data_IF_191474632249
#
_entry.id   IF_191474632249
#
_cell.length_a   1.000
_cell.length_b   1.000
_cell.length_c   1.000
_cell.angle_alpha   90.00
_cell.angle_beta   90.00
_cell.angle_gamma   90.00
#
_symmetry.space_group_name_H-M   'P 1'
#
loop_
_entity.id
_entity.type
_entity.pdbx_description
1 polymer ?
#
# COMPACT_ATOMS: atom_id res chain seq x y z
N UNK A 1 17.12 17.15 8.57
CA UNK A 1 17.05 16.07 9.56
C UNK A 1 16.02 15.53 9.77
N UNK A 2 14.45 16.05 8.57
CA UNK A 2 13.37 15.20 8.79
C UNK A 2 12.96 13.97 8.25
N UNK A 3 13.85 13.73 7.01
CA UNK A 3 13.83 12.65 5.76
C UNK A 3 14.05 10.94 6.85
N UNK A 4 14.89 10.84 7.74
CA UNK A 4 15.74 9.48 8.63
C UNK A 4 14.31 9.49 9.37
N UNK A 5 13.58 10.29 9.97
CA UNK A 5 12.55 9.88 11.06
C UNK A 5 11.33 8.94 10.19
N UNK A 6 10.88 9.49 8.92
CA UNK A 6 9.93 9.57 8.16
C UNK A 6 10.36 7.49 8.04
N UNK A 7 11.68 7.26 7.62
CA UNK A 7 12.15 5.86 6.68
C UNK A 7 12.18 4.70 8.04
N UNK A 8 12.66 5.32 9.36
CA UNK A 8 12.73 4.70 10.44
C UNK A 8 11.36 4.38 11.28
N UNK A 9 10.17 5.35 11.01
CA UNK A 9 8.60 4.91 11.88
C UNK A 9 8.27 3.61 10.70
N UNK A 10 8.40 3.76 9.15
CA UNK A 10 7.89 2.65 8.45
C UNK A 10 8.35 1.16 8.80
N UNK A 11 9.76 1.12 9.73
CA UNK A 11 10.21 0.25 9.46
C UNK A 11 9.75 -0.51 11.24
N UNK A 12 8.80 -0.08 11.87
CA UNK A 12 8.36 -0.22 13.16
C UNK A 12 7.06 -0.93 12.77
N UNK A 13 5.99 -1.21 11.79
CA UNK A 13 5.37 -2.11 11.21
C UNK A 13 5.66 -3.26 10.53
N UNK A 14 7.14 -3.39 10.28
CA UNK A 14 8.00 -4.16 9.53
C UNK A 14 7.94 -5.71 10.38
N UNK A 15 7.88 -5.51 11.99
CA UNK A 15 7.98 -6.28 13.16
C UNK A 15 6.32 -6.99 13.58
N UNK A 16 5.79 -6.19 13.11
CA UNK A 16 4.25 -6.17 14.05
C UNK A 16 3.19 -7.02 13.03
N UNK A 17 3.47 -8.91 13.66
CA UNK A 17 2.04 -9.91 13.01
C UNK A 17 3.10 -10.84 12.36
N UNK A 18 3.28 -12.34 13.10
CA UNK A 18 4.10 -13.59 12.51
C UNK A 18 2.84 -14.25 12.21
N UNK A 19 1.99 -13.83 12.06
CA UNK A 19 0.58 -14.82 11.60
C UNK A 19 -0.91 -13.87 11.13
N UNK A 20 -0.24 -13.82 9.57
CA UNK A 20 -1.85 -13.08 8.89
C UNK A 20 -2.94 -14.31 9.42
N UNK A 21 -3.86 -13.45 10.21
CA UNK A 21 -5.38 -14.43 10.44
C UNK A 21 -6.28 -13.49 9.52
N UNK A 22 -6.29 -13.54 7.94
CA UNK A 22 -7.76 -13.33 7.41
C UNK A 22 -8.40 -13.90 8.03
N UNK A 23 -9.40 -12.19 8.50
CA UNK A 23 -10.98 -12.54 9.25
C UNK A 23 -11.56 -12.89 8.01
N UNK A 24 -12.24 -14.10 7.83
CA UNK A 24 -13.54 -13.99 6.79
C UNK A 24 -14.40 -13.04 6.60
N UNK A 25 -14.71 -12.51 7.75
CA UNK A 25 -16.09 -11.99 7.66
C UNK A 25 -15.23 -10.38 7.88
N UNK A 26 -14.32 -10.04 7.60
CA UNK A 26 -13.86 -8.78 7.23
C UNK A 26 -13.31 -8.43 5.76
N UNK A 27 -12.84 -9.54 5.38
CA UNK A 27 -12.56 -9.95 4.11
C UNK A 27 -14.11 -10.02 3.02
N UNK A 28 -15.32 -10.58 3.32
CA UNK A 28 -16.11 -10.93 2.86
C UNK A 28 -16.74 -9.08 2.63
N UNK A 29 -16.79 -8.58 4.24
CA UNK A 29 -17.35 -7.02 3.77
C UNK A 29 -16.61 -6.35 3.00
N UNK A 30 -15.13 -6.61 2.82
CA UNK A 30 -14.40 -5.31 1.79
C UNK A 30 -14.54 -5.89 0.10
N UNK A 31 -15.02 -7.51 0.68
CA UNK A 31 -14.99 -7.65 -1.50
C UNK A 31 -16.44 -7.20 -1.59
N UNK A 32 -17.45 -6.91 -0.38
CA UNK A 32 -18.54 -6.50 -0.84
C UNK A 32 -18.17 -4.86 -2.11
N UNK A 33 -17.27 -4.42 -1.40
CA UNK A 33 -17.10 -2.83 -1.90
C UNK A 33 -16.52 -2.95 -2.96
N UNK A 34 -15.66 -4.00 -3.64
CA UNK A 34 -14.95 -4.31 -4.37
C UNK A 34 -15.77 -4.89 -5.89
N UNK A 35 -15.36 -4.42 -7.08
CA UNK A 35 -15.76 -5.06 -8.16
C UNK A 35 -14.81 -5.89 -8.58
N UNK A 36 -15.26 -7.07 -9.31
CA UNK A 36 -14.60 -8.43 -9.65
C UNK A 36 -12.97 -8.27 -10.16
N UNK A 37 -12.53 -6.61 -10.96
CA UNK A 37 -11.21 -6.70 -10.99
C UNK A 37 -10.52 -6.18 -10.16
N UNK A 38 -11.08 -4.99 -9.01
CA UNK A 38 -10.24 -4.91 -8.24
C UNK A 38 -10.19 -6.48 -7.23
N UNK A 39 -11.26 -7.09 -6.59
CA UNK A 39 -10.94 -8.00 -6.24
C UNK A 39 -9.97 -8.93 -6.78
N UNK A 40 -9.62 -9.26 -8.00
CA UNK A 40 -8.16 -9.84 -8.68
C UNK A 40 -7.09 -9.11 -8.33
N UNK A 41 -6.85 -7.48 -8.36
CA UNK A 41 -5.92 -6.46 -7.82
C UNK A 41 -5.57 -6.84 -6.30
N UNK A 42 -6.57 -6.98 -5.43
CA UNK A 42 -6.59 -7.35 -4.55
C UNK A 42 -6.01 -8.50 -3.97
N UNK A 43 -6.42 -9.64 -4.25
CA UNK A 43 -5.58 -11.20 -4.26
C UNK A 43 -4.08 -11.33 -4.52
N UNK A 44 -3.92 -10.07 -6.05
CA UNK A 44 -2.61 -10.29 -6.36
C UNK A 44 -1.72 -10.09 -5.45
N UNK A 45 -2.13 -9.26 -4.66
CA UNK A 45 -0.94 -8.60 -3.51
C UNK A 45 -0.20 -9.54 -2.28
N UNK A 46 0.41 -9.64 -1.81
CA UNK A 46 0.97 -10.38 -1.18
C UNK A 46 0.05 -10.54 0.34
N UNK A 47 0.17 -11.86 0.84
CA UNK A 47 -0.61 -12.15 2.15
C UNK A 47 -0.64 -10.92 3.52
N UNK A 48 0.85 -10.83 3.14
CA UNK A 48 0.91 -9.44 4.30
C UNK A 48 0.56 -8.29 4.09
N UNK A 49 0.53 -7.51 2.55
CA UNK A 49 0.04 -6.41 2.03
C UNK A 49 -1.98 -6.56 2.46
N UNK A 50 -1.90 -7.54 1.86
CA UNK A 50 -3.71 -8.09 2.47
C UNK A 50 -4.40 -7.70 3.57
N UNK A 51 -3.48 -8.31 4.30
CA UNK A 51 -4.25 -8.75 5.86
C UNK A 51 -3.35 -6.55 6.47
N UNK A 52 -2.25 -6.07 5.82
CA UNK A 52 -2.01 -4.44 6.29
C UNK A 52 -3.23 -3.69 5.58
N UNK A 53 -3.39 -4.02 4.67
CA UNK A 53 -4.91 -3.65 3.97
C UNK A 53 -6.38 -3.72 4.70
N UNK A 54 -6.42 -4.64 5.07
CA UNK A 54 -7.81 -5.35 5.68
C UNK A 54 -7.62 -4.43 7.23
N UNK A 55 -6.78 -4.29 7.71
CA UNK A 55 -5.98 -3.55 9.10
C UNK A 55 -6.46 -2.25 8.84
N UNK A 56 -5.80 -1.83 8.05
CA UNK A 56 -6.11 0.12 7.30
C UNK A 56 -7.78 0.26 7.17
N UNK A 57 -8.18 -0.72 6.41
CA UNK A 57 -9.61 -1.01 6.42
C UNK A 57 -10.56 -0.61 7.65
N UNK A 58 -10.39 -1.78 8.52
CA UNK A 58 -11.04 -1.73 9.70
C UNK A 58 -10.60 -0.94 10.70
N UNK A 59 -9.63 -0.13 11.09
CA UNK A 59 -9.54 1.02 11.49
C UNK A 59 -9.93 2.96 11.06
N UNK A 60 -10.33 2.51 10.09
CA UNK A 60 -11.25 3.60 9.00
C UNK A 60 -12.74 3.27 9.45
N UNK A 61 -13.19 2.12 8.92
CA UNK A 61 -14.36 1.66 9.85
C UNK A 61 -14.84 1.93 11.75
N UNK A 62 -14.11 1.68 12.23
CA UNK A 62 -13.88 1.82 13.57
C UNK A 62 -13.67 3.36 14.10
N UNK A 63 -13.24 4.23 13.50
CA UNK A 63 -13.37 5.57 13.18
C UNK A 63 -14.49 6.24 12.66
N UNK A 64 -15.78 5.56 11.77
CA UNK A 64 -16.76 5.73 11.61
C UNK A 64 -16.84 6.88 10.20
N UNK A 65 -15.53 6.06 9.31
CA UNK A 65 -15.52 6.20 7.80
C UNK A 65 -16.45 5.42 7.10
N UNK A 66 -17.28 5.88 5.95
CA UNK A 66 -18.11 5.16 5.94
C UNK A 66 -18.05 5.46 4.07
N UNK A 67 -16.84 6.40 3.84
CA UNK A 67 -17.02 6.52 2.18
C UNK A 67 -16.58 5.66 1.33
N UNK A 68 -16.61 5.17 -0.23
CA UNK A 68 -16.72 3.95 -0.37
C UNK A 68 -15.42 4.17 -0.85
N UNK A 69 -14.80 5.37 -1.68
CA UNK A 69 -13.45 5.71 -2.68
C UNK A 69 -12.66 5.87 -1.46
N UNK A 70 -12.82 5.98 -0.28
CA UNK A 70 -11.68 5.95 1.02
C UNK A 70 -11.36 4.84 1.53
N UNK A 71 -12.40 3.88 1.61
CA UNK A 71 -12.41 2.08 1.82
C UNK A 71 -11.76 1.15 0.71
N UNK A 72 -12.41 1.74 -0.56
CA UNK A 72 -11.82 0.90 -1.49
C UNK A 72 -10.53 1.69 -2.37
N UNK A 73 -9.98 2.58 -1.71
CA UNK A 73 -8.36 2.68 -1.63
C UNK A 73 -7.14 2.58 -0.40
N UNK A 74 -8.23 2.97 0.95
CA UNK A 74 -7.55 1.77 1.68
C UNK A 74 -7.16 0.07 1.16
N UNK A 75 -8.17 -0.32 0.88
CA UNK A 75 -7.89 -1.91 0.42
C UNK A 75 -6.81 -2.00 -0.67
N UNK A 76 -6.89 -0.87 -1.69
CA UNK A 76 -5.78 -1.09 -2.90
C UNK A 76 -4.63 0.11 -2.62
N UNK A 77 -4.25 0.24 -1.94
CA UNK A 77 -3.33 1.46 -1.88
C UNK A 77 -1.47 0.80 -1.73
N UNK A 78 -1.90 -0.03 -1.31
CA UNK A 78 -0.50 -1.19 -1.73
C UNK A 78 -0.45 -2.17 -2.63
N UNK A 79 -1.28 -2.13 -3.27
CA UNK A 79 -1.18 -2.68 -4.92
C UNK A 79 0.13 -2.42 -5.90
N UNK A 80 0.05 -1.38 -6.04
CA UNK A 80 1.34 -1.02 -6.50
C UNK A 80 2.56 -1.82 -6.19
N UNK A 81 3.05 -2.18 -4.58
CA UNK A 81 3.92 -3.31 -4.45
C UNK A 81 4.20 -4.25 -5.04
N UNK A 82 2.85 -4.51 -5.78
CA UNK A 82 2.85 -6.26 -6.01
C UNK A 82 3.63 -7.27 -5.56
N UNK A 83 3.82 -8.60 -6.26
CA UNK A 83 4.67 -8.86 -5.27
C UNK A 83 5.46 -9.39 -5.24
N UNK A 84 6.34 -8.85 -3.58
CA UNK A 84 7.76 -9.07 -3.24
C UNK A 84 8.36 -9.24 -2.10
N UNK A 85 9.19 -9.91 -2.04
CA UNK A 85 10.11 -10.84 -1.27
C UNK A 85 10.14 -9.84 -0.12
N UNK A 86 10.55 -10.65 1.23
CA UNK A 86 10.75 -9.50 2.41
C UNK A 86 11.83 -9.03 2.60
N UNK A 87 12.68 -9.89 1.62
CA UNK A 87 14.38 -9.34 1.67
C UNK A 87 14.53 -8.28 0.82
N UNK A 88 13.26 -8.04 -0.42
CA UNK A 88 13.64 -6.90 -1.16
C UNK A 88 12.82 -5.83 -0.54
N UNK A 89 12.09 -6.00 0.54
CA UNK A 89 12.16 -4.71 1.84
C UNK A 89 12.58 -4.44 2.58
N UNK A 90 13.38 -5.31 2.53
CA UNK A 90 15.07 -4.86 3.94
C UNK A 90 15.61 -4.35 2.82
N UNK A 91 16.01 -4.96 1.65
CA UNK A 91 16.93 -4.02 1.10
C UNK A 91 16.36 -2.67 0.45
N UNK A 92 15.18 -2.27 -0.19
CA UNK A 92 14.69 -0.92 0.21
C UNK A 92 15.12 0.08 1.42
N UNK A 93 14.45 0.17 2.84
CA UNK A 93 14.79 0.02 4.17
C UNK A 93 16.14 0.50 4.49
N UNK A 94 17.11 -0.34 3.97
CA UNK A 94 18.28 0.01 4.55
C UNK A 94 18.77 0.90 2.99
N UNK A 95 18.98 0.66 2.08
CA UNK A 95 19.13 1.45 0.95
C UNK A 95 18.74 2.81 1.03
N UNK A 96 17.53 3.05 1.71
CA UNK A 96 16.83 4.16 1.66
C UNK A 96 17.54 5.17 2.75
N UNK A 97 17.86 4.15 4.26
CA UNK A 97 18.12 5.10 4.67
C UNK A 97 19.74 5.27 5.22
N UNK A 98 20.77 4.57 4.64
CA UNK A 98 22.15 4.52 4.62
C UNK A 98 22.54 4.78 3.26
N UNK A 99 22.09 5.01 1.67
CA UNK A 99 22.43 5.06 0.55
C UNK A 99 21.36 5.68 -0.30
N UNK A 100 20.82 6.91 0.03
CA UNK A 100 19.17 6.75 -1.35
C UNK A 100 19.93 6.76 -2.21
N UNK A 101 21.70 7.51 -2.75
CA UNK A 101 21.65 8.07 -4.29
C UNK A 101 21.70 6.68 -4.89
N UNK A 102 22.31 5.51 -3.75
CA UNK A 102 22.40 4.22 -4.67
C UNK A 102 21.16 3.71 -4.94
N UNK A 103 20.50 3.89 -3.87
CA UNK A 103 18.91 3.49 -4.31
C UNK A 103 17.96 4.36 -5.50
N UNK A 104 18.34 5.51 -5.86
CA UNK A 104 18.04 6.16 -7.00
C UNK A 104 18.67 5.78 -8.11
N UNK A 105 20.12 4.96 -8.21
CA UNK A 105 20.50 4.04 -9.24
C UNK A 105 20.24 2.89 -9.64
N UNK A 106 19.37 2.19 -8.48
CA UNK A 106 19.64 1.08 -8.53
C UNK A 106 17.64 0.53 -8.98
N UNK A 107 16.89 1.43 -8.18
CA UNK A 107 15.53 1.51 -8.48
C UNK A 107 15.50 1.88 -10.12
N UNK A 108 14.98 0.48 -10.72
CA UNK A 108 14.90 0.57 -12.53
C UNK A 108 13.39 -0.18 -12.61
N UNK A 109 12.68 0.35 -13.58
CA UNK A 109 11.36 -0.46 -14.34
C UNK A 109 12.37 -1.73 -14.97
N UNK A 110 11.43 -2.57 -14.98
CA UNK A 110 11.90 -4.12 -15.64
C UNK A 110 10.74 -4.96 -16.15
N UNK A 111 10.70 -6.29 -16.85
CA UNK A 111 10.04 -6.89 -17.31
C UNK A 111 9.12 -7.76 -16.29
N UNK A 112 9.46 -8.08 -15.00
CA UNK A 112 8.96 -9.01 -13.93
C UNK A 112 10.12 -9.44 -13.67
N UNK A 113 10.93 -9.57 -12.52
CA UNK A 113 11.93 -10.42 -11.77
C UNK A 113 13.25 -10.07 -10.89
N UNK A 114 13.33 -8.98 -11.79
CA UNK A 114 14.76 -8.66 -10.70
C UNK A 114 14.21 -7.68 -9.10
N UNK A 115 15.65 -7.63 -8.58
CA UNK A 115 15.11 -7.02 -7.38
C UNK A 115 15.19 -5.68 -7.14
N UNK A 116 16.12 -5.36 -8.78
CA UNK A 116 15.72 -3.69 -8.74
C UNK A 116 14.86 -3.69 -8.75
N UNK A 117 13.84 -4.21 -9.68
CA UNK A 117 12.15 -3.80 -10.33
C UNK A 117 11.28 -3.57 -9.11
N UNK A 118 11.62 -4.59 -8.02
CA UNK A 118 11.34 -4.81 -6.58
C UNK A 118 11.38 -3.61 -6.08
N UNK A 119 12.71 -2.90 -5.89
CA UNK A 119 13.03 -2.10 -5.10
C UNK A 119 12.53 -0.50 -5.79
N UNK A 120 11.88 -0.27 -7.29
CA UNK A 120 11.41 0.91 -7.81
C UNK A 120 10.21 0.46 -7.65
N UNK A 121 8.98 -0.88 -7.71
CA UNK A 121 7.98 -1.51 -7.01
C UNK A 121 7.53 -0.14 -5.38
N UNK A 122 8.59 -0.58 -4.30
CA UNK A 122 8.73 -0.21 -3.49
C UNK A 122 9.16 1.39 -3.25
N UNK A 123 9.13 2.17 -4.16
CA UNK A 123 9.13 3.46 -4.39
C UNK A 123 8.26 4.34 -5.01
N UNK A 124 7.61 4.06 -5.82
CA UNK A 124 6.49 4.30 -6.81
C UNK A 124 5.31 3.49 -6.36
N UNK A 125 5.10 2.57 -5.46
CA UNK A 125 3.86 2.07 -5.48
C UNK A 125 2.55 3.30 -5.17
N UNK A 126 2.89 4.44 -4.90
CA UNK A 126 1.53 5.17 -4.61
C UNK A 126 1.01 5.91 -6.47
N UNK A 127 2.00 5.73 -7.14
CA UNK A 127 1.63 6.12 -8.46
C UNK A 127 1.52 4.85 -9.44
N UNK A 128 2.60 3.36 -9.40
CA UNK A 128 1.81 2.63 -9.61
C UNK A 128 0.85 2.14 -9.33
N UNK A 129 0.32 2.02 -7.50
CA UNK A 129 -1.39 1.38 -7.27
C UNK A 129 -2.49 2.37 -7.81
N UNK A 130 -2.22 3.54 -8.02
CA UNK A 130 -3.25 4.05 -8.52
C UNK A 130 -3.39 3.55 -10.20
N UNK A 131 -2.20 3.40 -10.65
CA UNK A 131 -2.37 3.07 -12.56
C UNK A 131 -3.26 1.70 -12.22
N UNK A 132 -2.55 0.54 -11.73
CA UNK A 132 -3.68 -0.62 -11.42
C UNK A 132 -5.33 -0.31 -11.14
N UNK A 133 -5.19 0.50 -9.81
CA UNK A 133 -6.86 0.95 -9.54
C UNK A 133 -7.42 2.01 -10.37
N UNK A 134 -7.23 2.15 -11.49
CA UNK A 134 -7.67 2.92 -12.41
C UNK A 134 -7.83 1.37 -13.67
N UNK A 135 -7.25 0.66 -13.95
CA UNK A 135 -7.13 -0.70 -15.36
C UNK A 135 -8.04 -1.23 -14.31
N UNK A 136 -8.25 -1.55 -13.06
CA UNK A 136 -9.05 -2.84 -12.81
C UNK A 136 -11.07 -1.79 -11.91
N UNK A 137 -10.82 -0.10 -12.82
CA UNK A 137 -12.13 0.15 -13.03
C UNK A 137 -12.29 1.15 -11.38
N UNK A 138 -11.56 1.98 -10.53
CA UNK A 138 -11.88 2.26 -9.66
C UNK A 138 -11.69 3.56 -10.35
N UNK A 139 -12.43 4.56 -9.47
CA UNK A 139 -13.06 6.19 -9.92
C UNK A 139 -11.18 6.85 -9.74
N UNK A 140 -11.59 8.22 -10.41
CA UNK A 140 -10.20 9.06 -10.52
C UNK A 140 -9.81 9.48 -8.82
N UNK A 141 -11.18 9.40 -7.97
CA UNK A 141 -10.82 10.03 -6.54
C UNK A 141 -10.23 8.94 -5.54
N UNK A 142 -10.28 7.79 -5.81
CA UNK A 142 -9.54 6.61 -5.57
C UNK A 142 -8.12 6.21 -6.17
N UNK A 143 -7.61 6.74 -7.02
CA UNK A 143 -6.39 6.89 -7.81
C UNK A 143 -5.89 8.05 -7.47
N UNK A 144 -6.49 9.11 -7.11
CA UNK A 144 -5.89 10.14 -6.37
C UNK A 144 -5.66 9.83 -4.77
N UNK A 145 -6.36 9.47 -4.16
CA UNK A 145 -5.92 8.80 -2.57
C UNK A 145 -4.91 7.71 -2.64
N UNK A 146 -4.92 7.29 -3.42
CA UNK A 146 -3.83 5.85 -3.61
C UNK A 146 -2.46 6.68 -3.73
N UNK A 147 -2.32 7.46 -4.69
CA UNK A 147 -1.55 8.54 -5.52
C UNK A 147 -1.11 9.04 -4.60
N UNK A 148 -1.55 9.40 -3.16
CA UNK A 148 -1.38 10.39 -2.34
C UNK A 148 -1.62 12.46 -2.90
N UNK A 149 -1.94 12.33 -4.24
CA UNK A 149 -1.81 13.61 -5.21
C UNK A 149 -2.80 14.58 -5.12
N UNK A 150 -4.00 14.09 -3.38
CA UNK A 150 -4.88 14.96 -3.08
C UNK A 150 -4.26 15.67 -1.78
N UNK A 151 -3.56 16.80 -1.75
CA UNK A 151 -2.65 17.41 -0.32
C UNK A 151 -4.01 17.88 0.18
N UNK A 152 -5.04 18.58 -0.25
CA UNK A 152 -6.26 19.01 1.04
C UNK A 152 -7.13 17.93 1.14
N UNK A 153 -7.17 16.72 1.16
CA UNK A 153 -8.60 16.25 1.34
C UNK A 153 -7.99 15.26 2.39
N UNK A 154 -9.48 15.76 3.33
CA UNK A 154 -9.54 14.78 5.06
C UNK A 154 -9.69 13.56 5.14
N UNK A 155 -9.99 13.19 3.78
CA UNK A 155 -9.72 11.81 3.81
C UNK A 155 -8.51 10.89 3.18
N UNK A 156 -7.82 11.68 2.41
CA UNK A 156 -6.22 11.19 2.23
C UNK A 156 -5.85 11.65 3.69
N UNK A 157 -5.88 12.03 4.10
CA UNK A 157 -5.26 12.37 6.53
C UNK A 157 -5.94 11.37 6.67
N UNK A 158 -6.86 10.78 6.85
CA UNK A 158 -7.84 10.33 7.43
C UNK A 158 -6.66 8.23 7.23
N UNK A 159 -6.87 7.94 5.69
CA UNK A 159 -6.05 7.04 5.23
C UNK A 159 -5.12 6.97 5.80
N UNK A 160 -3.84 8.33 5.71
CA UNK A 160 -2.79 8.20 6.07
C UNK A 160 -2.48 7.69 7.44
N UNK A 161 -3.50 8.54 8.58
CA UNK A 161 -3.29 8.17 9.91
C UNK A 161 -3.70 6.71 10.20
N UNK A 162 -4.32 5.95 9.42
CA UNK A 162 -5.16 4.87 9.72
C UNK A 162 -3.76 4.00 9.69
N UNK A 163 -3.39 4.17 8.01
CA UNK A 163 -2.32 3.17 7.72
C UNK A 163 -1.41 2.94 8.50
N UNK A 164 -0.82 4.39 9.41
CA UNK A 164 0.44 4.57 10.27
C UNK A 164 0.04 3.79 11.68
N UNK A 165 -1.38 3.69 12.04
CA UNK A 165 -1.74 3.23 13.24
C UNK A 165 -1.86 1.85 13.45
N UNK A 166 -1.78 0.93 12.13
CA UNK A 166 -1.87 -0.39 12.59
C UNK A 166 -0.32 -1.09 12.10
#
# INVERSE_FOLDING_TARGET
>A
MRIASRALYRSRQFFGSIRPRVDEALLEQAFALLNDRQRQLFSSMTTRDQQHCLDVYSALREKGHDDGDLLVAALLHDAGKGTIELWHRVAFVVLEAATPRLLDRLARPGDGGDWREALYRCRNHPELGAELARKAGSSERVAGLISEQTPEDRQLAALKAADESV
#
